data_IF_956257120114
#
_entry.id   IF_956257120114
#
_cell.length_a   1.000
_cell.length_b   1.000
_cell.length_c   1.000
_cell.angle_alpha   90.00
_cell.angle_beta   90.00
_cell.angle_gamma   90.00
#
_symmetry.space_group_name_H-M   'P 1'
#
loop_
_entity.id
_entity.type
_entity.pdbx_description
1 polymer ?
#
# COMPACT_ATOMS: atom_id res chain seq x y z
N UNK A 1 3.17 -10.96 -3.48
CA UNK A 1 2.54 -9.53 -2.94
C UNK A 1 3.51 -8.84 -2.62
N UNK A 2 3.58 -7.43 -3.64
CA UNK A 2 4.14 -6.21 -3.55
C UNK A 2 3.53 -4.84 -3.37
N UNK A 3 4.43 -4.00 -2.94
CA UNK A 3 3.29 -2.86 -2.98
C UNK A 3 2.64 -2.29 -1.33
N UNK A 4 3.15 -1.55 -1.01
CA UNK A 4 2.58 -0.60 0.29
C UNK A 4 1.95 0.41 -0.02
N UNK A 5 1.00 1.01 0.85
CA UNK A 5 0.56 2.20 0.51
C UNK A 5 1.64 3.63 -0.23
N UNK A 6 2.68 3.64 0.35
CA UNK A 6 3.59 4.63 -0.65
C UNK A 6 3.90 3.80 -2.33
N UNK A 7 4.14 2.63 -2.76
CA UNK A 7 4.50 2.27 -4.00
C UNK A 7 3.83 1.60 -4.32
N UNK A 8 2.44 1.66 -4.09
CA UNK A 8 1.56 0.97 -5.09
C UNK A 8 1.25 1.23 -6.30
N UNK A 9 1.37 2.39 -6.85
CA UNK A 9 1.32 2.79 -8.45
C UNK A 9 2.50 2.02 -8.93
N UNK A 10 4.02 2.39 -8.42
CA UNK A 10 5.06 1.21 -9.15
C UNK A 10 4.60 -0.07 -8.91
N UNK A 11 4.01 -0.55 -7.61
CA UNK A 11 3.88 -1.93 -8.06
C UNK A 11 3.01 -2.23 -8.88
N UNK A 12 1.60 -1.73 -9.09
CA UNK A 12 1.14 -1.66 -10.55
C UNK A 12 1.45 -1.95 -11.66
N UNK A 13 2.37 -0.50 -12.05
CA UNK A 13 3.25 -0.94 -13.20
C UNK A 13 4.56 -1.92 -13.25
N UNK A 14 4.48 -2.25 -12.33
CA UNK A 14 5.62 -3.76 -12.07
C UNK A 14 4.98 -5.05 -12.22
N UNK A 15 3.51 -5.06 -12.22
CA UNK A 15 2.76 -5.86 -12.47
C UNK A 15 1.94 -6.85 -11.25
N UNK A 16 2.38 -6.11 -10.13
CA UNK A 16 1.84 -7.04 -8.66
C UNK A 16 0.11 -7.06 -8.82
N UNK A 17 -0.20 -8.76 -8.21
CA UNK A 17 -1.43 -9.14 -8.42
C UNK A 17 -1.93 -8.82 -7.05
N UNK A 18 -1.34 -8.55 -6.18
CA UNK A 18 -1.95 -8.09 -5.08
C UNK A 18 -0.94 -7.46 -4.27
N UNK A 19 -1.83 -6.39 -4.11
CA UNK A 19 -1.01 -4.76 -3.22
C UNK A 19 -1.88 -4.77 -2.01
N UNK A 20 -0.81 -3.90 -0.69
CA UNK A 20 -1.51 -4.03 0.31
C UNK A 20 -1.55 -2.43 0.69
N UNK A 21 -2.88 -2.37 1.39
CA UNK A 21 -3.16 -0.42 1.34
C UNK A 21 -3.53 -0.36 2.89
N UNK A 22 -2.91 0.33 3.97
CA UNK A 22 -3.53 0.61 5.14
C UNK A 22 -3.08 2.24 5.18
N UNK A 23 -2.01 2.65 5.75
CA UNK A 23 -2.21 4.21 6.06
C UNK A 23 -3.17 4.98 5.30
N UNK A 24 -2.95 5.20 3.52
CA UNK A 24 -3.58 5.71 2.77
C UNK A 24 -4.90 5.88 3.00
N UNK A 25 -5.43 4.45 3.11
CA UNK A 25 -7.02 4.26 3.44
C UNK A 25 -7.49 4.53 4.52
N UNK A 26 -6.99 4.32 5.80
CA UNK A 26 -6.99 4.21 7.05
C UNK A 26 -6.61 5.58 7.76
N UNK A 27 -5.39 6.03 7.26
CA UNK A 27 -4.51 7.11 7.56
C UNK A 27 -3.57 6.26 8.69
N UNK A 28 -2.96 7.58 9.80
CA UNK A 28 -1.91 6.77 10.78
C UNK A 28 -2.41 5.64 11.90
N UNK A 29 -1.72 5.09 12.08
CA UNK A 29 -2.14 3.98 13.66
C UNK A 29 -2.09 5.11 14.26
N UNK A 30 -3.16 5.11 15.31
CA UNK A 30 -3.44 6.00 16.29
C UNK A 30 -2.62 4.89 17.88
N UNK A 31 -1.26 5.40 17.86
CA UNK A 31 -1.23 4.43 18.88
C UNK A 31 -1.43 5.45 20.88
N UNK A 32 -1.84 4.47 21.58
CA UNK A 32 -2.40 5.17 22.79
C UNK A 32 -0.96 5.01 23.35
#
# INVERSE_FOLDING_TARGET
SMGMSNSYQIAIEEGANIIRIGTALFGERTVK
#
